data_IF_728031429037
#
_entry.id   IF_728031429037
#
_cell.length_a   1.000
_cell.length_b   1.000
_cell.length_c   1.000
_cell.angle_alpha   90.00
_cell.angle_beta   90.00
_cell.angle_gamma   90.00
#
_symmetry.space_group_name_H-M   'P 1'
#
loop_
_entity.id
_entity.type
_entity.pdbx_description
1 polymer ?
#
# COMPACT_ATOMS: atom_id res chain seq x y z
N UNK A 1 -42.90 -7.45 -7.52
CA UNK A 1 -42.33 -6.09 -8.30
C UNK A 1 -41.54 -5.32 -7.37
N UNK A 2 -42.56 -5.19 -6.15
CA UNK A 2 -41.78 -4.18 -5.29
C UNK A 2 -40.43 -4.96 -4.60
N UNK A 3 -40.27 -5.81 -4.26
CA UNK A 3 -39.64 -6.71 -3.96
C UNK A 3 -37.88 -6.38 -4.63
N UNK A 4 -38.16 -6.72 -5.94
CA UNK A 4 -37.36 -7.04 -6.63
C UNK A 4 -36.79 -5.89 -7.17
N UNK A 5 -37.17 -4.78 -6.98
CA UNK A 5 -37.07 -2.91 -7.27
C UNK A 5 -36.28 -2.55 -6.35
N UNK A 6 -36.47 -3.33 -4.84
CA UNK A 6 -35.88 -2.91 -3.39
C UNK A 6 -34.91 -3.62 -3.66
N UNK A 7 -34.54 -5.02 -4.03
CA UNK A 7 -33.24 -5.22 -4.16
C UNK A 7 -32.52 -4.46 -4.99
N UNK A 8 -33.02 -4.11 -6.24
CA UNK A 8 -32.34 -3.76 -6.97
C UNK A 8 -31.29 -2.08 -6.78
N UNK A 9 -32.29 -1.91 -6.25
CA UNK A 9 -32.04 -0.37 -5.78
C UNK A 9 -30.70 -0.36 -4.52
N UNK A 10 -31.24 -1.46 -4.04
CA UNK A 10 -30.29 -1.99 -2.58
C UNK A 10 -28.80 -2.29 -2.95
N UNK A 11 -28.64 -2.75 -4.39
CA UNK A 11 -27.66 -3.73 -5.13
C UNK A 11 -26.86 -2.51 -5.76
N UNK A 12 -27.46 -1.43 -6.10
CA UNK A 12 -27.45 -0.24 -6.96
C UNK A 12 -26.52 0.83 -5.91
N UNK A 13 -26.79 0.51 -4.82
CA UNK A 13 -27.00 1.85 -3.76
C UNK A 13 -25.31 1.13 -2.51
N UNK A 14 -25.47 -0.21 -2.79
CA UNK A 14 -23.74 -0.95 -2.23
C UNK A 14 -23.01 -0.81 -3.34
N UNK A 15 -23.41 -0.56 -4.73
CA UNK A 15 -21.76 -0.59 -5.39
C UNK A 15 -21.92 0.77 -5.84
N UNK A 16 -22.09 2.20 -5.37
CA UNK A 16 -21.80 3.29 -5.71
C UNK A 16 -20.57 3.58 -5.58
N UNK A 17 -19.99 4.15 -5.66
CA UNK A 17 -18.44 4.28 -6.32
C UNK A 17 -18.19 4.98 -4.71
N UNK A 18 -17.05 4.82 -3.99
CA UNK A 18 -16.23 5.64 -3.25
C UNK A 18 -16.38 6.98 -3.24
N UNK A 19 -16.62 8.46 -2.66
CA UNK A 19 -16.51 9.02 -2.95
C UNK A 19 -14.96 9.83 -2.49
N UNK A 20 -14.60 10.61 -3.64
CA UNK A 20 -13.02 11.06 -4.05
C UNK A 20 -12.50 11.85 -2.78
N UNK A 21 -11.57 11.42 -2.38
CA UNK A 21 -10.96 12.13 -1.48
C UNK A 21 -10.01 13.09 -2.19
N UNK A 22 -10.03 14.48 -2.20
CA UNK A 22 -8.86 15.41 -2.78
C UNK A 22 -7.79 15.21 -2.22
N UNK A 23 -6.99 14.53 -2.83
CA UNK A 23 -5.53 14.21 -2.53
C UNK A 23 -4.33 14.97 -2.41
N UNK A 24 -4.86 16.32 -3.18
CA UNK A 24 -4.05 17.73 -3.35
C UNK A 24 -4.38 18.53 -2.62
N UNK A 25 -5.39 18.47 -1.51
CA UNK A 25 -5.75 19.61 -0.56
C UNK A 25 -5.16 19.51 0.38
N UNK A 26 -4.82 20.56 0.67
CA UNK A 26 -3.91 20.48 2.08
C UNK A 26 -2.25 21.25 2.41
N UNK A 27 -1.81 21.14 3.85
CA UNK A 27 -0.29 21.39 3.94
C UNK A 27 0.26 19.92 4.11
N UNK A 28 1.42 19.86 3.24
CA UNK A 28 1.77 18.66 3.53
C UNK A 28 3.28 18.87 4.63
N UNK A 29 3.62 18.39 5.85
CA UNK A 29 4.40 18.40 7.13
C UNK A 29 6.09 18.91 6.48
N UNK A 30 5.97 19.30 5.27
CA UNK A 30 7.52 20.11 4.84
C UNK A 30 7.12 21.73 4.67
N UNK A 31 5.77 22.11 4.55
CA UNK A 31 5.31 23.09 4.10
C UNK A 31 4.91 23.67 6.04
N UNK A 32 4.97 23.11 7.13
CA UNK A 32 4.31 23.37 8.01
C UNK A 32 5.18 23.75 8.97
N UNK A 33 5.51 24.52 9.96
CA UNK A 33 6.59 24.50 10.99
C UNK A 33 6.27 23.96 12.21
N UNK A 34 7.10 23.25 13.05
CA UNK A 34 6.75 22.10 14.42
C UNK A 34 6.74 23.09 15.55
N UNK A 35 5.89 22.49 16.58
CA UNK A 35 5.64 22.99 17.56
C UNK A 35 5.78 22.09 18.63
N UNK A 36 6.39 22.12 19.77
CA UNK A 36 6.61 21.10 20.65
C UNK A 36 5.91 22.11 22.27
N UNK A 37 5.20 20.85 22.64
CA UNK A 37 4.64 21.07 24.52
C UNK A 37 5.02 20.28 25.15
N UNK A 38 5.07 20.58 26.53
CA UNK A 38 5.45 19.21 27.46
C UNK A 38 4.32 19.35 28.49
N UNK A 39 3.42 18.32 28.74
CA UNK A 39 3.04 18.39 30.10
C UNK A 39 2.95 17.05 30.60
N UNK A 40 4.22 17.44 32.13
CA UNK A 40 4.33 16.30 32.73
C UNK A 40 5.20 15.36 31.84
N UNK A 41 4.88 14.05 31.74
CA UNK A 41 5.98 12.54 30.97
C UNK A 41 5.33 13.15 29.35
N UNK A 42 4.25 13.85 29.05
CA UNK A 42 3.95 13.81 27.66
C UNK A 42 4.37 15.07 26.73
N UNK A 43 5.48 14.80 25.65
CA UNK A 43 5.59 15.50 24.58
C UNK A 43 4.55 15.91 23.69
N UNK A 44 4.17 16.57 23.13
CA UNK A 44 3.36 16.78 21.88
C UNK A 44 4.07 17.62 20.60
N UNK A 45 4.37 16.78 19.58
CA UNK A 45 4.28 17.46 18.68
C UNK A 45 3.54 17.84 17.58
N UNK A 46 3.40 19.03 17.36
CA UNK A 46 2.56 19.40 16.71
C UNK A 46 2.90 20.08 15.30
N UNK A 47 2.06 20.08 14.13
CA UNK A 47 2.01 20.64 12.67
C UNK A 47 1.92 21.93 12.93
N UNK A 48 2.13 23.17 12.73
CA UNK A 48 1.44 24.41 12.67
C UNK A 48 1.73 25.59 11.67
N UNK A 49 0.72 25.47 10.57
CA UNK A 49 0.75 26.96 9.74
C UNK A 49 1.25 28.32 9.74
N UNK A 50 1.31 28.78 8.85
CA UNK A 50 1.83 30.37 8.62
C UNK A 50 1.22 31.42 9.97
N UNK A 51 -0.06 30.96 10.30
CA UNK A 51 -1.20 31.70 11.24
C UNK A 51 -0.96 31.51 12.29
N UNK A 52 -0.35 30.16 12.63
CA UNK A 52 -0.25 29.53 14.11
C UNK A 52 -1.06 28.95 14.67
N UNK A 53 -1.99 28.28 13.47
CA UNK A 53 -2.99 27.11 13.88
C UNK A 53 -2.03 25.73 13.36
N UNK A 54 -2.58 24.77 14.53
CA UNK A 54 -2.12 23.53 14.24
C UNK A 54 -3.20 22.98 13.35
N UNK A 55 -2.39 22.00 12.81
CA UNK A 55 -3.07 22.08 11.10
C UNK A 55 -2.51 20.44 10.78
N UNK A 56 -3.79 19.53 10.32
CA UNK A 56 -3.06 18.33 9.53
C UNK A 56 -2.28 18.55 8.30
N UNK A 57 -0.87 17.56 8.90
CA UNK A 57 0.14 17.42 7.61
C UNK A 57 -0.60 16.63 6.36
N UNK A 58 -1.33 16.51 5.34
CA UNK A 58 -1.86 15.71 4.49
C UNK A 58 -0.78 14.09 4.22
N UNK A 59 0.33 14.64 3.95
CA UNK A 59 1.69 13.19 4.03
C UNK A 59 1.98 12.51 4.77
N UNK A 60 1.49 12.97 6.45
CA UNK A 60 1.38 12.16 7.82
C UNK A 60 -0.08 11.67 7.65
N UNK A 61 -1.02 12.27 7.59
CA UNK A 61 -2.38 11.98 7.60
C UNK A 61 -2.87 12.30 9.58
N UNK A 62 -1.77 13.12 10.30
CA UNK A 62 -2.42 13.52 11.41
C UNK A 62 -1.86 14.94 11.60
N UNK A 63 -2.38 15.95 12.34
CA UNK A 63 -1.72 17.16 13.19
C UNK A 63 -0.73 17.24 14.32
N UNK A 64 -1.23 16.44 15.18
CA UNK A 64 0.11 16.33 16.21
C UNK A 64 0.38 14.60 16.62
N UNK A 65 1.61 14.64 17.41
CA UNK A 65 1.55 13.33 17.95
C UNK A 65 2.19 13.54 18.92
N UNK A 66 1.52 12.88 19.86
CA UNK A 66 1.47 12.78 21.68
C UNK A 66 2.50 11.66 21.88
N UNK A 67 3.57 12.13 22.78
CA UNK A 67 4.72 10.75 22.89
C UNK A 67 4.23 11.13 24.79
N UNK A 68 4.23 9.65 24.96
CA UNK A 68 4.66 9.54 27.18
C UNK A 68 5.76 8.94 27.20
N UNK A 69 6.58 9.42 27.82
CA UNK A 69 7.59 9.24 28.35
C UNK A 69 7.78 8.54 29.31
N UNK A 70 8.76 7.55 29.67
CA UNK A 70 8.73 6.84 31.27
C UNK A 70 9.87 7.61 32.28
N UNK A 71 10.71 7.36 32.74
CA UNK A 71 11.16 8.02 34.39
C UNK A 71 12.74 8.02 33.26
N UNK A 72 12.86 7.27 32.54
CA UNK A 72 14.53 6.99 31.85
C UNK A 72 14.45 8.04 30.44
N UNK A 73 13.14 8.80 30.08
CA UNK A 73 13.01 9.39 28.89
C UNK A 73 12.75 8.55 27.88
N UNK A 74 12.17 7.06 27.87
CA UNK A 74 11.88 6.55 26.53
C UNK A 74 10.59 6.41 26.23
N UNK A 75 10.33 6.79 24.93
CA UNK A 75 8.74 6.91 24.45
C UNK A 75 8.44 5.34 24.62
N UNK A 76 7.40 5.43 25.78
CA UNK A 76 6.50 3.54 25.87
C UNK A 76 5.01 4.44 25.33
N UNK A 77 4.44 5.20 24.73
CA UNK A 77 3.20 5.53 24.22
C UNK A 77 3.19 6.29 22.92
N UNK A 78 2.59 6.30 21.59
CA UNK A 78 2.62 7.57 21.07
C UNK A 78 0.99 7.15 20.53
N UNK A 79 0.41 8.53 20.15
CA UNK A 79 -0.98 8.80 19.95
C UNK A 79 -1.01 9.85 19.20
N UNK A 80 -1.93 9.84 17.87
CA UNK A 80 -1.87 10.88 16.39
C UNK A 80 -3.06 11.93 16.79
N UNK A 81 -3.14 12.55 16.38
CA UNK A 81 -4.30 13.70 16.70
C UNK A 81 -4.76 14.32 15.49
N UNK A 82 -5.52 14.94 14.83
CA UNK A 82 -6.60 15.79 13.83
C UNK A 82 -6.17 17.08 14.69
N UNK A 83 -6.20 17.83 13.44
CA UNK A 83 -6.01 19.40 13.97
C UNK A 83 -7.05 20.24 15.38
N UNK A 84 -8.20 19.16 15.32
CA UNK A 84 -8.88 19.60 16.53
C UNK A 84 -8.47 18.87 17.58
N UNK A 85 -7.58 18.33 17.91
CA UNK A 85 -7.23 17.32 18.97
C UNK A 85 -8.39 16.07 19.31
N UNK A 86 -8.98 15.84 18.28
CA UNK A 86 -8.83 13.91 18.46
C UNK A 86 -8.48 12.90 17.85
N UNK A 87 -8.04 11.67 18.25
CA UNK A 87 -7.90 10.59 17.76
C UNK A 87 -7.97 10.30 16.49
N UNK A 88 -6.73 10.18 15.63
CA UNK A 88 -7.18 9.83 13.97
C UNK A 88 -6.23 8.84 14.19
N UNK A 89 -6.73 7.86 12.75
CA UNK A 89 -6.63 6.51 12.17
C UNK A 89 -5.14 6.87 11.54
N UNK A 90 -3.84 6.18 11.70
CA UNK A 90 -2.89 5.87 11.16
C UNK A 90 -3.13 4.93 9.55
N UNK A 91 -1.98 4.65 8.75
CA UNK A 91 -1.67 3.63 8.22
C UNK A 91 -2.29 2.39 8.79
N UNK A 92 -3.23 1.37 7.92
CA UNK A 92 -3.53 0.72 8.55
C UNK A 92 -4.71 0.60 9.61
N UNK A 93 -5.42 1.65 9.93
CA UNK A 93 -6.70 1.85 11.39
C UNK A 93 -5.99 2.22 12.43
N UNK A 94 -4.43 2.13 12.85
CA UNK A 94 -4.05 2.10 14.44
C UNK A 94 -4.19 3.34 14.42
N UNK A 95 -4.33 3.96 15.74
CA UNK A 95 -4.39 5.59 16.43
C UNK A 95 -3.39 5.34 17.43
N UNK A 96 -2.83 4.11 17.71
CA UNK A 96 -1.20 4.57 18.57
C UNK A 96 -0.46 3.16 18.66
N UNK A 97 0.70 3.86 19.49
CA UNK A 97 1.78 2.31 19.49
C UNK A 97 2.42 2.76 21.20
N UNK A 98 2.60 1.41 21.78
CA UNK A 98 2.65 1.16 22.90
C UNK A 98 4.24 0.75 22.52
N UNK A 99 5.13 0.61 23.86
CA UNK A 99 6.64 0.54 23.53
C UNK A 99 6.36 -0.47 25.24
N UNK A 100 7.21 -1.67 25.24
CA UNK A 100 7.91 -1.97 26.33
C UNK A 100 9.18 -2.67 25.95
N UNK A 101 10.27 -1.95 26.97
CA UNK A 101 11.68 -2.31 27.06
C UNK A 101 12.11 -3.45 27.58
N UNK A 102 12.91 -4.50 27.25
CA UNK A 102 13.63 -5.17 27.99
C UNK A 102 15.05 -4.60 27.57
N UNK A 103 16.02 -5.58 28.31
CA UNK A 103 17.32 -5.21 27.80
C UNK A 103 18.09 -5.42 27.09
N UNK A 104 17.20 -6.32 25.88
CA UNK A 104 17.81 -7.19 24.41
C UNK A 104 16.48 -6.89 23.42
N UNK A 105 15.31 -6.49 24.21
CA UNK A 105 14.38 -6.51 22.89
C UNK A 105 13.34 -5.68 23.49
N UNK A 106 12.60 -4.94 22.34
CA UNK A 106 11.36 -4.33 22.53
C UNK A 106 10.31 -4.71 21.57
N UNK A 107 8.95 -4.83 23.01
CA UNK A 107 7.87 -5.01 22.31
C UNK A 107 7.02 -3.45 21.71
N UNK A 108 6.52 -3.94 20.71
CA UNK A 108 6.08 -2.90 19.70
C UNK A 108 4.39 -2.98 19.48
N UNK A 109 3.20 -2.78 20.38
CA UNK A 109 2.08 -3.01 19.96
C UNK A 109 1.11 -2.03 19.73
N UNK A 110 0.28 -2.00 18.60
CA UNK A 110 -0.41 -1.35 17.83
C UNK A 110 -2.02 -1.27 18.51
N UNK A 111 -2.00 0.16 18.91
CA UNK A 111 -3.26 0.63 19.70
C UNK A 111 -4.53 0.85 18.58
N UNK A 112 -5.74 0.48 19.35
CA UNK A 112 -7.03 1.20 18.72
C UNK A 112 -7.26 3.08 19.41
N UNK A 113 -8.57 3.41 19.00
CA UNK A 113 -8.60 4.70 19.67
C UNK A 113 -8.84 4.60 20.84
N UNK A 114 -9.24 3.56 21.59
CA UNK A 114 -9.47 3.44 23.06
C UNK A 114 -8.11 3.03 23.50
N UNK A 115 -6.81 2.79 23.08
CA UNK A 115 -5.58 2.43 23.82
C UNK A 115 -5.66 0.70 23.63
N UNK A 116 -6.54 -0.02 23.30
CA UNK A 116 -6.55 -1.51 23.00
C UNK A 116 -5.68 -1.72 22.16
N UNK A 117 -4.92 -3.04 22.19
CA UNK A 117 -3.97 -3.76 21.07
C UNK A 117 -5.19 -3.76 19.80
N UNK A 118 -4.54 -3.73 18.49
CA UNK A 118 -5.47 -4.16 17.29
C UNK A 118 -4.83 -4.74 16.84
N UNK A 119 -5.50 -5.80 15.82
CA UNK A 119 -4.92 -6.94 14.62
C UNK A 119 -4.95 -5.59 12.98
N UNK A 120 -3.45 -5.46 12.86
CA UNK A 120 -3.49 -4.67 11.52
C UNK A 120 -3.88 -5.92 10.12
N UNK A 121 -4.08 -4.85 9.17
CA UNK A 121 -4.13 -6.10 8.26
C UNK A 121 -3.35 -6.79 7.74
N UNK A 122 -1.91 -6.92 8.17
CA UNK A 122 -1.27 -7.91 8.00
C UNK A 122 -1.41 -9.05 9.14
N UNK A 123 -2.23 -9.05 9.70
CA UNK A 123 -2.64 -10.23 10.49
C UNK A 123 -2.68 -10.42 12.21
N UNK A 124 -0.99 -9.43 12.21
CA UNK A 124 -0.71 -9.60 13.93
C UNK A 124 -0.77 -7.87 14.51
N UNK A 125 -0.69 -7.77 16.02
CA UNK A 125 -0.87 -6.75 16.60
C UNK A 125 0.18 -5.95 17.24
N UNK A 126 1.26 -7.05 17.24
CA UNK A 126 2.19 -6.77 18.06
C UNK A 126 3.57 -7.33 17.35
N UNK A 127 4.73 -6.68 17.55
CA UNK A 127 6.00 -6.90 17.27
C UNK A 127 7.30 -7.10 18.34
N UNK A 128 7.53 -8.19 18.31
CA UNK A 128 8.88 -8.22 19.57
C UNK A 128 9.79 -7.96 18.59
N UNK A 129 11.05 -7.13 18.49
CA UNK A 129 12.07 -6.50 18.14
C UNK A 129 13.19 -6.92 19.04
N UNK A 130 13.83 -7.90 18.91
CA UNK A 130 15.51 -8.01 19.08
C UNK A 130 16.43 -6.99 18.82
N UNK A 131 17.08 -6.74 19.87
CA UNK A 131 18.67 -5.84 19.44
C UNK A 131 19.70 -6.40 19.40
N UNK A 132 20.77 -6.10 18.96
CA UNK A 132 22.05 -6.53 18.94
C UNK A 132 22.91 -5.24 18.89
N UNK A 133 23.69 -4.96 19.40
CA UNK A 133 24.81 -3.45 19.58
C UNK A 133 23.61 -2.41 19.50
N UNK A 134 22.36 -2.24 20.23
CA UNK A 134 21.58 -1.31 20.19
C UNK A 134 21.08 -0.97 18.85
N UNK A 135 21.06 -1.91 17.53
CA UNK A 135 20.24 -2.19 16.55
C UNK A 135 19.03 -3.12 16.56
N UNK A 136 18.04 -2.85 15.89
CA UNK A 136 16.75 -4.23 15.64
C UNK A 136 17.67 -5.16 14.34
N UNK A 137 17.33 -5.68 15.11
CA UNK A 137 18.13 -7.58 14.31
C UNK A 137 17.30 -8.43 13.91
N UNK A 138 16.31 -8.74 14.82
CA UNK A 138 15.00 -9.69 14.54
C UNK A 138 13.40 -9.19 14.75
N UNK A 139 12.64 -8.68 13.86
CA UNK A 139 11.32 -8.89 14.76
C UNK A 139 10.39 -10.14 14.46
N UNK A 140 9.56 -10.47 15.31
CA UNK A 140 8.55 -11.46 15.07
C UNK A 140 6.90 -11.04 15.22
N UNK A 141 6.22 -11.57 14.71
CA UNK A 141 5.09 -11.03 15.12
C UNK A 141 4.28 -11.95 15.63
N UNK A 142 3.21 -11.14 16.63
CA UNK A 142 2.29 -11.72 17.74
C UNK A 142 0.71 -10.99 17.31
N UNK A 143 0.00 -11.86 17.41
CA UNK A 143 -1.76 -12.18 17.81
C UNK A 143 -1.99 -11.40 19.38
N UNK A 144 -3.08 -10.85 19.33
CA UNK A 144 -3.78 -10.50 20.82
C UNK A 144 -3.69 -11.32 21.54
N UNK A 145 -3.33 -12.59 21.12
CA UNK A 145 -3.29 -13.18 22.90
C UNK A 145 -1.75 -13.63 22.86
N UNK A 146 -0.69 -13.02 22.31
CA UNK A 146 0.99 -12.92 22.44
C UNK A 146 1.15 -14.49 21.63
N UNK A 147 0.78 -14.77 20.89
CA UNK A 147 0.74 -16.18 19.93
C UNK A 147 1.18 -15.69 18.77
N UNK A 148 2.65 -15.96 18.63
CA UNK A 148 3.32 -16.17 17.17
C UNK A 148 2.56 -16.18 16.10
N UNK A 149 2.32 -15.49 15.43
CA UNK A 149 1.56 -15.71 13.93
C UNK A 149 2.28 -15.10 12.48
N UNK A 150 1.83 -15.76 11.76
CA UNK A 150 2.38 -15.94 10.03
C UNK A 150 1.42 -14.18 9.50
N UNK A 151 2.34 -13.49 8.94
CA UNK A 151 1.63 -12.34 8.63
C UNK A 151 0.94 -12.54 6.89
N UNK A 152 0.34 -11.91 6.25
CA UNK A 152 -0.24 -11.52 5.00
C UNK A 152 0.65 -12.14 4.16
N UNK A 153 1.90 -11.96 4.20
CA UNK A 153 3.50 -12.40 3.71
C UNK A 153 3.96 -13.69 3.27
N UNK A 154 3.09 -14.36 4.24
CA UNK A 154 3.70 -15.97 4.51
C UNK A 154 4.77 -16.06 5.36
N UNK A 155 5.12 -14.99 6.23
CA UNK A 155 6.79 -15.19 7.28
C UNK A 155 6.08 -14.74 8.64
N UNK A 156 6.67 -15.52 9.65
CA UNK A 156 6.57 -14.79 11.04
C UNK A 156 7.46 -13.74 11.73
N UNK A 157 8.45 -13.25 10.58
CA UNK A 157 9.32 -12.32 11.39
C UNK A 157 10.42 -11.98 10.33
N UNK A 158 11.82 -11.12 10.33
CA UNK A 158 12.59 -10.23 9.32
C UNK A 158 13.42 -9.95 10.13
N UNK A 159 14.91 -10.97 9.80
CA UNK A 159 16.06 -10.45 10.04
C UNK A 159 16.79 -9.56 9.44
N UNK A 160 17.49 -8.59 10.07
CA UNK A 160 18.56 -7.05 9.92
C UNK A 160 19.73 -7.71 9.53
N UNK A 161 20.39 -7.74 8.20
CA UNK A 161 22.08 -7.67 8.24
C UNK A 161 22.46 -6.48 7.87
N UNK A 162 23.82 -6.33 8.84
CA UNK A 162 24.41 -4.95 8.75
C UNK A 162 25.95 -5.45 8.14
N UNK A 163 26.51 -3.95 7.53
CA UNK A 163 27.98 -3.82 7.32
C UNK A 163 28.71 -3.91 9.01
N UNK A 164 30.28 -3.19 8.43
CA UNK A 164 30.77 -3.11 9.31
C UNK A 164 30.63 -1.55 9.65
N UNK A 165 30.04 -0.10 9.15
CA UNK A 165 29.24 0.86 8.55
C UNK A 165 28.44 1.10 9.90
N UNK A 166 27.47 -0.03 9.57
CA UNK A 166 26.32 -0.19 10.50
C UNK A 166 24.92 0.08 9.80
N UNK A 167 25.02 0.19 8.73
CA UNK A 167 24.18 -0.02 7.49
C UNK A 167 23.90 -1.34 7.28
N UNK A 168 22.25 -1.30 7.14
CA UNK A 168 21.35 -2.32 6.74
C UNK A 168 21.71 -2.11 5.59
N UNK A 169 22.12 -3.73 5.06
CA UNK A 169 22.53 -4.48 3.30
C UNK A 169 21.74 -5.18 3.15
N UNK A 170 20.77 -5.63 4.41
CA UNK A 170 20.13 -7.10 3.93
C UNK A 170 18.74 -6.97 5.16
N UNK A 171 17.46 -7.45 4.11
CA UNK A 171 16.47 -8.23 5.06
C UNK A 171 16.58 -9.65 5.05
N UNK A 172 16.45 -10.67 5.38
CA UNK A 172 16.04 -11.96 5.20
C UNK A 172 14.13 -12.27 5.87
N UNK A 173 13.61 -13.03 5.22
CA UNK A 173 12.42 -13.42 6.12
C UNK A 173 12.31 -14.67 6.82
N UNK A 174 11.40 -14.56 7.62
CA UNK A 174 11.31 -16.16 8.67
C UNK A 174 10.20 -16.73 8.99
N UNK A 175 10.26 -17.96 8.94
CA UNK A 175 9.83 -18.31 9.22
C UNK A 175 9.59 -19.00 11.11
N UNK A 176 8.59 -19.33 11.79
CA UNK A 176 8.18 -19.72 13.11
C UNK A 176 9.63 -19.89 13.78
N UNK A 177 10.53 -20.49 13.74
CA UNK A 177 11.14 -21.08 14.00
C UNK A 177 12.56 -19.72 14.18
N UNK A 178 12.44 -18.84 13.09
CA UNK A 178 13.75 -18.00 12.63
C UNK A 178 14.31 -18.46 11.90
N UNK A 179 14.38 -19.14 11.39
CA UNK A 179 14.93 -19.87 9.79
C UNK A 179 14.32 -19.42 8.41
N UNK A 180 15.44 -18.87 7.82
CA UNK A 180 15.28 -18.05 6.26
C UNK A 180 13.62 -18.75 5.74
N UNK A 181 12.68 -18.14 5.29
CA UNK A 181 11.76 -19.00 4.38
C UNK A 181 11.60 -17.96 2.90
N UNK A 182 11.15 -18.72 1.92
CA UNK A 182 10.23 -17.80 1.15
C UNK A 182 8.74 -17.75 1.48
N UNK A 183 9.05 -15.86 1.04
CA UNK A 183 7.76 -15.55 1.03
C UNK A 183 6.61 -15.76 -0.13
N UNK A 184 5.32 -15.45 -0.06
CA UNK A 184 4.63 -15.55 -1.13
C UNK A 184 4.70 -14.55 -2.28
N UNK A 185 6.05 -13.43 -2.44
CA UNK A 185 6.47 -13.00 -3.21
C UNK A 185 8.08 -13.69 -3.94
N UNK A 186 7.67 -15.08 -3.73
CA UNK A 186 8.74 -15.81 -4.15
C UNK A 186 9.93 -15.84 -4.00
N UNK A 187 10.86 -15.12 -2.70
CA UNK A 187 11.91 -14.81 -2.45
C UNK A 187 12.07 -15.07 -1.14
N UNK A 188 13.43 -15.06 -0.58
CA UNK A 188 13.46 -15.53 1.21
C UNK A 188 14.22 -14.29 1.82
N UNK A 189 15.48 -13.98 0.92
CA UNK A 189 15.99 -12.58 1.28
C UNK A 189 16.06 -11.37 0.10
N UNK A 190 16.35 -10.46 0.54
CA UNK A 190 16.62 -9.08 -0.56
C UNK A 190 17.67 -8.47 0.06
N UNK A 191 18.38 -7.65 -0.67
CA UNK A 191 19.76 -6.96 -0.28
C UNK A 191 19.66 -5.75 -1.08
N UNK A 192 20.23 -4.55 -0.45
CA UNK A 192 20.03 -3.18 -0.87
C UNK A 192 21.14 -2.68 -1.58
N UNK A 193 21.06 -1.99 -2.67
CA UNK A 193 22.13 -1.28 -3.18
C UNK A 193 21.42 0.05 -3.26
N UNK A 194 22.67 0.71 -2.79
CA UNK A 194 22.77 2.11 -2.36
C UNK A 194 23.52 3.09 -3.15
N UNK A 195 23.52 4.25 -2.84
CA UNK A 195 23.89 5.16 -3.79
C UNK A 195 25.19 5.99 -2.89
N UNK A 196 26.03 6.74 -3.47
CA UNK A 196 27.33 7.52 -2.44
C UNK A 196 27.08 8.25 -1.35
N UNK A 197 25.50 8.41 -1.22
CA UNK A 197 24.88 9.24 -0.18
C UNK A 197 24.03 8.08 0.57
N UNK A 198 24.24 7.31 0.59
CA UNK A 198 24.13 5.72 1.11
C UNK A 198 22.50 5.88 1.30
N UNK A 199 21.71 6.75 0.45
CA UNK A 199 20.19 6.29 0.12
C UNK A 199 20.00 5.03 -0.92
N UNK A 200 18.84 4.19 -0.58
CA UNK A 200 19.15 2.82 -1.15
C UNK A 200 18.08 3.60 -2.82
N UNK A 201 18.55 3.02 -3.97
CA UNK A 201 18.49 3.01 -5.12
C UNK A 201 18.02 1.57 -5.75
N UNK A 202 18.01 0.39 -5.27
CA UNK A 202 18.22 -0.40 -5.31
C UNK A 202 17.68 -1.86 -4.65
N UNK A 203 17.12 -3.12 -4.85
CA UNK A 203 17.70 -4.43 -4.17
C UNK A 203 17.10 -5.05 -4.91
N UNK A 204 17.73 -6.45 -4.75
CA UNK A 204 18.11 -7.96 -5.27
C UNK A 204 17.39 -8.93 -4.55
N UNK A 205 16.68 -10.07 -5.03
CA UNK A 205 16.10 -11.12 -4.39
C UNK A 205 17.24 -12.43 -4.55
N UNK A 206 16.59 -13.14 -3.59
CA UNK A 206 17.66 -14.26 -3.57
C UNK A 206 16.95 -15.43 -1.87
N UNK A 207 16.78 -16.82 -2.63
CA UNK A 207 16.42 -17.67 -2.17
C UNK A 207 17.28 -17.89 -0.45
N UNK A 208 16.78 -19.18 0.12
CA UNK A 208 17.03 -19.50 1.69
C UNK A 208 18.80 -19.56 1.36
N UNK A 209 19.53 -20.24 0.37
CA UNK A 209 21.21 -20.13 0.28
C UNK A 209 21.46 -19.43 -0.38
N UNK A 210 20.89 -18.10 -0.96
CA UNK A 210 21.56 -17.21 -1.06
C UNK A 210 21.98 -16.72 -2.58
N UNK A 211 21.15 -17.89 -3.29
CA UNK A 211 20.90 -17.78 -4.67
C UNK A 211 20.72 -16.51 -5.41
N UNK A 212 20.49 -15.71 -6.49
CA UNK A 212 19.64 -14.72 -7.00
C UNK A 212 18.25 -15.84 -7.16
N UNK A 213 16.85 -15.37 -7.09
CA UNK A 213 16.06 -15.83 -7.15
C UNK A 213 14.63 -14.65 -7.86
N UNK A 214 14.19 -15.42 -8.99
CA UNK A 214 12.72 -14.61 -9.39
C UNK A 214 11.72 -14.58 -8.34
N UNK A 215 10.95 -13.19 -8.47
CA UNK A 215 9.78 -13.48 -7.59
C UNK A 215 8.70 -13.26 -8.34
N UNK A 216 7.46 -13.34 -7.84
CA UNK A 216 6.47 -13.79 -8.34
C UNK A 216 5.99 -13.02 -9.64
N UNK A 217 6.45 -11.58 -9.61
CA UNK A 217 6.49 -11.25 -10.45
C UNK A 217 6.95 -11.18 -11.92
N UNK A 218 8.10 -11.80 -12.14
CA UNK A 218 8.79 -12.27 -12.74
C UNK A 218 10.15 -11.34 -12.69
N UNK A 219 10.89 -10.90 -11.77
CA UNK A 219 12.03 -9.99 -11.52
C UNK A 219 12.61 -10.48 -10.53
N UNK A 220 13.95 -10.31 -10.52
CA UNK A 220 15.04 -10.67 -9.48
C UNK A 220 15.88 -9.56 -8.82
N UNK A 221 15.54 -8.14 -9.38
CA UNK A 221 15.71 -6.84 -8.34
C UNK A 221 14.23 -5.87 -9.08
N UNK A 222 14.78 -4.52 -8.40
CA UNK A 222 14.44 -3.55 -8.98
C UNK A 222 15.18 -2.00 -8.37
N UNK A 223 15.65 -1.47 -9.26
CA UNK A 223 16.48 0.22 -9.14
C UNK A 223 15.63 1.07 -9.03
N UNK A 224 15.45 1.97 -8.44
CA UNK A 224 14.61 3.39 -7.82
C UNK A 224 15.37 4.64 -8.54
N UNK A 225 14.28 5.29 -9.25
CA UNK A 225 14.99 6.97 -9.50
C UNK A 225 14.00 7.29 -8.92
N UNK A 226 13.87 8.51 -7.90
CA UNK A 226 13.63 9.36 -7.22
C UNK A 226 12.95 10.73 -8.02
N UNK A 227 11.93 11.27 -8.26
CA UNK A 227 11.42 12.34 -8.68
C UNK A 227 11.73 13.87 -7.85
N UNK A 228 11.54 14.87 -8.10
CA UNK A 228 11.78 16.14 -7.57
C UNK A 228 11.19 16.35 -6.18
N UNK A 229 10.46 15.22 -5.58
CA UNK A 229 9.73 15.12 -4.19
C UNK A 229 10.15 14.63 -3.19
N UNK A 230 11.31 13.81 -3.66
CA UNK A 230 11.99 12.60 -3.46
C UNK A 230 11.00 10.81 -3.18
N UNK A 231 9.58 10.92 -3.95
CA UNK A 231 9.24 9.86 -3.92
C UNK A 231 9.89 8.70 -5.37
N UNK A 232 9.91 7.60 -5.32
CA UNK A 232 9.83 6.86 -6.12
C UNK A 232 9.56 6.94 -7.65
N UNK A 233 9.93 8.00 -8.05
CA UNK A 233 9.08 8.34 -9.36
C UNK A 233 9.20 7.32 -10.56
N UNK A 234 10.37 6.38 -10.85
CA UNK A 234 10.50 5.32 -11.21
C UNK A 234 10.90 3.94 -10.98
N UNK A 235 10.49 2.93 -11.25
CA UNK A 235 11.09 1.63 -10.86
C UNK A 235 11.54 0.97 -12.29
N UNK A 236 13.20 0.43 -12.54
CA UNK A 236 13.51 -0.40 -13.47
C UNK A 236 13.29 -1.92 -12.45
N UNK A 237 12.87 -2.59 -13.21
CA UNK A 237 13.04 -4.16 -13.09
C UNK A 237 14.36 -4.93 -13.47
N UNK A 238 14.95 -5.62 -13.11
CA UNK A 238 16.24 -6.44 -13.29
C UNK A 238 16.37 -7.94 -13.17
N UNK A 239 16.63 -8.42 -14.19
CA UNK A 239 17.28 -9.77 -14.00
C UNK A 239 17.73 -10.36 -13.00
N UNK A 240 18.78 -11.96 -13.44
CA UNK A 240 19.87 -11.95 -11.72
C UNK A 240 20.73 -11.41 -12.29
N UNK A 241 21.49 -10.65 -12.96
CA UNK A 241 22.78 -10.01 -13.06
C UNK A 241 22.75 -8.61 -13.15
N UNK A 242 21.58 -7.96 -12.46
CA UNK A 242 20.76 -6.92 -12.72
C UNK A 242 21.04 -6.08 -13.35
N UNK A 243 20.38 -6.51 -14.63
CA UNK A 243 20.12 -5.66 -16.03
C UNK A 243 18.67 -5.52 -15.94
N UNK A 244 18.20 -4.77 -17.17
CA UNK A 244 16.78 -4.37 -17.29
C UNK A 244 16.28 -5.56 -18.00
N UNK A 245 15.32 -5.91 -17.73
CA UNK A 245 14.16 -7.16 -17.84
C UNK A 245 12.96 -6.88 -17.07
N UNK A 246 12.00 -7.40 -18.61
CA UNK A 246 10.61 -7.78 -18.45
C UNK A 246 10.25 -7.85 -17.10
N UNK A 247 8.86 -7.50 -16.76
CA UNK A 247 7.74 -8.70 -15.80
C UNK A 247 7.19 -9.62 -16.28
N UNK A 248 7.12 -10.31 -15.55
CA UNK A 248 5.89 -11.78 -16.45
C UNK A 248 4.91 -11.05 -17.28
N UNK A 249 4.43 -9.80 -16.97
CA UNK A 249 3.44 -8.64 -17.61
C UNK A 249 4.34 -7.99 -18.92
N UNK A 250 5.51 -7.96 -19.22
CA UNK A 250 6.23 -7.65 -20.66
C UNK A 250 6.62 -6.18 -20.31
N UNK A 251 6.67 -5.67 -19.38
CA UNK A 251 7.28 -4.42 -19.30
C UNK A 251 8.31 -4.55 -17.95
N UNK A 252 9.02 -3.17 -18.45
CA UNK A 252 10.56 -3.00 -17.84
C UNK A 252 10.73 -1.80 -16.58
N UNK A 253 10.01 -1.05 -16.71
CA UNK A 253 10.07 0.19 -16.66
C UNK A 253 8.94 0.68 -16.17
N UNK A 254 8.78 0.99 -14.81
CA UNK A 254 6.84 1.80 -14.07
C UNK A 254 7.41 3.02 -13.51
N UNK A 255 6.62 3.77 -14.28
CA UNK A 255 6.91 5.34 -13.39
C UNK A 255 5.88 5.73 -12.96
N UNK A 256 5.78 5.98 -11.53
CA UNK A 256 4.75 6.37 -10.84
C UNK A 256 4.79 7.92 -10.56
N UNK A 257 3.71 8.13 -10.35
CA UNK A 257 3.20 9.81 -10.05
C UNK A 257 2.81 9.53 -9.18
N UNK A 258 2.66 10.74 -7.76
CA UNK A 258 1.68 10.97 -6.80
C UNK A 258 1.36 11.85 -6.44
N UNK A 259 0.75 11.93 -5.67
CA UNK A 259 -0.51 13.23 -4.65
C UNK A 259 0.10 13.81 -4.30
N UNK A 260 -0.09 15.10 -3.83
CA UNK A 260 0.88 15.57 -2.50
C UNK A 260 0.80 15.21 -1.14
N UNK A 261 -0.69 14.21 -1.26
CA UNK A 261 -0.49 13.59 0.34
C UNK A 261 0.65 12.13 -0.01
N UNK A 262 1.08 12.06 -0.63
CA UNK A 262 2.38 10.72 -1.18
C UNK A 262 1.15 9.62 -1.73
N UNK A 263 0.08 9.55 -1.42
CA UNK A 263 -0.44 8.45 -2.17
C UNK A 263 -0.09 8.43 -4.15
N UNK A 264 -0.27 7.37 -4.40
CA UNK A 264 0.30 6.92 -5.89
C UNK A 264 -1.17 7.14 -7.01
N UNK A 265 -1.27 8.49 -7.69
CA UNK A 265 -1.82 8.80 -8.67
C UNK A 265 -2.01 7.87 -9.99
N UNK A 266 -1.05 7.82 -10.72
CA UNK A 266 -0.67 6.87 -11.78
C UNK A 266 0.71 5.92 -11.35
N UNK A 267 0.35 4.94 -12.48
CA UNK A 267 1.34 3.80 -12.95
C UNK A 267 1.41 3.68 -14.50
N UNK A 268 2.43 4.02 -14.81
CA UNK A 268 2.73 4.35 -16.51
C UNK A 268 3.40 2.97 -16.65
N UNK A 269 3.75 2.42 -17.93
CA UNK A 269 4.51 0.90 -18.21
C UNK A 269 5.20 1.23 -19.36
N UNK A 270 6.57 0.64 -19.52
CA UNK A 270 7.09 0.86 -20.66
C UNK A 270 7.95 -0.20 -20.89
N UNK A 271 8.85 -0.80 -22.18
CA UNK A 271 9.85 -1.25 -22.05
C UNK A 271 11.34 -0.69 -21.79
N UNK A 272 11.79 -1.79 -21.73
CA UNK A 272 13.63 -1.34 -21.53
C UNK A 272 14.33 -0.24 -22.47
N UNK A 273 13.27 0.30 -23.57
CA UNK A 273 14.15 1.71 -23.81
C UNK A 273 13.51 2.82 -23.40
N UNK A 274 12.21 2.55 -22.83
CA UNK A 274 11.46 3.76 -22.47
C UNK A 274 10.48 3.83 -23.03
N UNK A 275 10.09 3.22 -24.14
CA UNK A 275 8.47 3.21 -24.73
C UNK A 275 7.82 2.73 -24.43
N UNK A 276 6.31 3.46 -24.38
CA UNK A 276 5.42 2.96 -23.71
C UNK A 276 4.86 1.77 -24.05
N UNK A 277 4.74 0.75 -23.13
CA UNK A 277 4.00 -0.62 -23.08
C UNK A 277 2.86 -1.00 -22.89
N UNK A 278 1.75 -1.32 -24.09
CA UNK A 278 0.48 -1.98 -23.50
C UNK A 278 0.94 -3.53 -22.86
N UNK A 279 -0.10 -3.81 -21.85
CA UNK A 279 -0.93 -4.92 -21.53
C UNK A 279 -2.16 -5.14 -22.03
N UNK A 280 -2.38 -6.67 -21.19
CA UNK A 280 -3.07 -7.20 -22.00
C UNK A 280 -4.96 -6.74 -22.37
N UNK A 281 -4.52 -5.77 -21.54
CA UNK A 281 -6.31 -4.98 -21.66
C UNK A 281 -6.18 -3.81 -22.61
N UNK A 282 -4.77 -3.85 -23.63
CA UNK A 282 -4.27 -2.53 -23.99
C UNK A 282 -3.80 -1.16 -23.36
N UNK A 283 -4.10 -1.58 -22.32
CA UNK A 283 -3.85 -0.48 -21.21
C UNK A 283 -2.26 -0.20 -21.32
N UNK A 284 -1.67 1.38 -21.32
CA UNK A 284 -0.35 1.73 -20.68
C UNK A 284 0.17 2.00 -19.45
N UNK A 285 -1.26 2.23 -18.49
CA UNK A 285 -1.12 2.52 -16.95
C UNK A 285 -2.36 2.19 -16.72
N UNK A 286 -2.29 2.39 -15.53
CA UNK A 286 -2.95 2.94 -14.29
C UNK A 286 -3.58 4.21 -13.39
N UNK A 287 -4.62 4.91 -13.58
CA UNK A 287 -4.29 5.69 -12.36
C UNK A 287 -5.46 5.10 -11.13
N UNK A 288 -4.99 5.51 -10.06
CA UNK A 288 -5.96 5.20 -8.31
C UNK A 288 -6.87 5.83 -8.03
N UNK A 289 -7.98 5.76 -8.12
CA UNK A 289 -9.16 6.54 -8.07
C UNK A 289 -10.06 5.98 -6.85
N UNK A 290 -10.10 6.21 -5.80
CA UNK A 290 -10.40 5.38 -4.06
C UNK A 290 -9.61 4.06 -4.40
N UNK A 291 -11.20 2.71 -4.42
CA UNK A 291 -10.63 1.43 -4.72
C UNK A 291 -10.20 0.90 -6.29
N UNK A 292 -10.76 2.15 -7.32
CA UNK A 292 -10.90 1.59 -8.82
C UNK A 292 -9.73 2.00 -9.04
N UNK A 293 -9.04 0.63 -9.82
CA UNK A 293 -7.80 1.00 -10.90
C UNK A 293 -8.97 1.39 -11.92
N UNK A 294 -8.39 2.56 -12.95
CA UNK A 294 -8.47 3.37 -14.12
C UNK A 294 -7.65 2.65 -15.08
N UNK A 295 -8.08 2.18 -16.25
CA UNK A 295 -7.01 2.13 -17.13
C UNK A 295 -6.45 3.47 -18.10
N UNK A 296 -5.53 3.54 -18.51
CA UNK A 296 -4.74 4.78 -18.81
C UNK A 296 -4.54 4.41 -20.43
N UNK A 297 -4.54 5.65 -21.44
CA UNK A 297 -3.65 5.12 -22.93
C UNK A 297 -2.24 5.73 -23.07
N UNK A 298 -1.50 5.51 -23.95
CA UNK A 298 -0.25 5.62 -24.12
C UNK A 298 0.06 7.02 -23.56
N UNK A 299 -0.59 8.09 -23.88
CA UNK A 299 -0.63 9.73 -23.21
C UNK A 299 -0.88 9.80 -22.04
N UNK A 300 -1.38 8.62 -21.06
CA UNK A 300 -2.12 8.90 -19.94
C UNK A 300 -3.29 8.97 -19.67
N UNK A 301 -4.50 9.60 -20.69
CA UNK A 301 -6.07 9.53 -20.05
C UNK A 301 -6.81 8.31 -20.33
N UNK A 302 -7.85 8.47 -19.34
CA UNK A 302 -8.71 7.47 -19.28
C UNK A 302 -9.32 7.34 -20.78
N UNK A 303 -8.97 5.60 -20.88
CA UNK A 303 -9.34 4.87 -21.74
C UNK A 303 -10.54 4.69 -22.11
N UNK A 304 -11.66 4.71 -23.19
CA UNK A 304 -12.75 4.84 -23.68
C UNK A 304 -12.94 3.29 -22.92
N UNK A 305 -13.05 2.62 -22.38
CA UNK A 305 -13.57 1.35 -22.32
C UNK A 305 -14.69 0.72 -21.05
N UNK A 306 -14.78 -0.42 -21.53
CA UNK A 306 -16.17 -0.85 -20.74
C UNK A 306 -15.57 -1.59 -19.27
N UNK A 307 -14.18 -1.63 -19.23
CA UNK A 307 -13.29 -1.78 -17.94
C UNK A 307 -13.50 -0.90 -17.00
N UNK A 308 -13.23 0.56 -17.89
CA UNK A 308 -13.55 1.79 -17.12
C UNK A 308 -14.59 2.29 -16.35
N UNK A 309 -15.68 1.72 -17.63
CA UNK A 309 -16.82 1.97 -16.73
C UNK A 309 -17.52 1.15 -15.78
N UNK A 310 -16.73 -0.24 -15.42
CA UNK A 310 -17.37 -1.06 -14.81
C UNK A 310 -16.90 -0.77 -13.29
N UNK A 311 -15.13 -0.29 -13.90
CA UNK A 311 -14.28 0.07 -12.14
C UNK A 311 -14.76 1.38 -11.56
N UNK A 312 -15.36 2.23 -12.30
CA UNK A 312 -15.47 3.89 -11.92
C UNK A 312 -16.50 3.47 -11.58
N UNK A 313 -17.41 2.95 -12.06
CA UNK A 313 -18.66 3.15 -11.57
C UNK A 313 -19.72 1.29 -11.26
N UNK A 314 -19.55 0.20 -10.36
CA UNK A 314 -19.32 -1.04 -10.09
C UNK A 314 -21.30 -1.04 -10.15
N UNK A 315 -21.67 -0.12 -9.99
CA UNK A 315 -23.10 -0.35 -9.88
C UNK A 315 -24.36 -0.57 -11.18
N UNK A 316 -23.09 -0.21 -12.08
CA UNK A 316 -23.38 -0.55 -13.88
C UNK A 316 -23.53 -1.67 -14.52
N UNK A 317 -22.92 -2.60 -13.92
CA UNK A 317 -22.78 -4.14 -13.78
C UNK A 317 -24.51 -4.17 -13.58
N UNK A 318 -25.10 -3.63 -12.29
CA UNK A 318 -27.23 -4.20 -12.41
C UNK A 318 -27.46 -3.49 -13.31
N UNK A 319 -27.56 -2.27 -13.53
CA UNK A 319 -28.00 -1.68 -14.30
C UNK A 319 -27.95 -2.07 -15.74
N UNK A 320 -26.58 -2.71 -16.82
CA UNK A 320 -27.13 -3.10 -17.87
C UNK A 320 -27.20 -4.83 -17.72
N UNK A 321 -27.13 -5.24 -16.57
CA UNK A 321 -28.07 -6.39 -16.24
C UNK A 321 -29.73 -5.92 -16.05
N UNK A 322 -30.24 -5.11 -15.72
CA UNK A 322 -32.10 -4.85 -15.52
C UNK A 322 -32.12 -4.67 -17.36
N UNK A 323 -31.25 -3.77 -18.27
CA UNK A 323 -31.66 -2.85 -19.45
C UNK A 323 -31.65 -4.91 -20.54
N UNK A 324 -30.53 -5.39 -20.19
CA UNK A 324 -30.38 -6.69 -20.57
C UNK A 324 -31.53 -7.84 -20.26
N UNK A 325 -32.59 -7.75 -19.12
CA UNK A 325 -33.94 -8.68 -19.02
C UNK A 325 -34.73 -7.75 -19.26
N UNK A 326 -35.06 -6.24 -19.63
CA UNK A 326 -35.57 -5.67 -20.42
C UNK A 326 -35.71 -5.76 -21.96
N UNK A 327 -34.67 -5.85 -22.52
CA UNK A 327 -34.92 -6.16 -23.77
C UNK A 327 -34.84 -7.59 -24.32
N UNK A 328 -34.67 -8.55 -23.42
CA UNK A 328 -35.32 -9.95 -23.43
C UNK A 328 -36.90 -9.63 -23.22
N UNK A 329 -37.77 -9.06 -22.82
CA UNK A 329 -38.85 -8.88 -22.39
C UNK A 329 -39.37 -8.12 -24.18
N UNK A 330 -39.08 -7.02 -24.27
CA UNK A 330 -39.64 -6.09 -24.94
C UNK A 330 -39.30 -6.53 -26.87
N UNK A 331 -38.13 -7.17 -27.29
CA UNK A 331 -38.03 -7.78 -28.40
C UNK A 331 -38.92 -8.76 -29.03
N UNK A 332 -39.37 -8.82 -30.23
CA UNK A 332 -40.06 -9.59 -30.58
C UNK A 332 -39.62 -10.85 -31.10
N UNK A 333 -40.62 -11.89 -30.67
CA UNK A 333 -39.48 -13.27 -31.09
C UNK A 333 -38.97 -13.46 -32.66
N UNK A 334 -39.25 -12.56 -33.12
CA UNK A 334 -38.14 -12.71 -34.83
C UNK A 334 -36.97 -12.25 -34.57
N UNK A 335 -36.59 -11.78 -33.31
CA UNK A 335 -34.86 -11.24 -33.37
C UNK A 335 -34.39 -12.50 -32.42
N UNK A 336 -35.05 -13.16 -31.78
CA UNK A 336 -34.48 -14.57 -30.57
C UNK A 336 -32.75 -14.14 -30.99
N UNK A 337 -32.56 -14.55 -32.39
CA UNK A 337 -30.90 -14.34 -32.33
C UNK A 337 -30.24 -13.64 -32.04
N UNK A 338 -30.65 -12.57 -32.02
CA UNK A 338 -29.85 -11.24 -31.30
C UNK A 338 -30.01 -11.15 -29.97
N UNK A 339 -31.27 -11.45 -29.29
CA UNK A 339 -31.42 -11.52 -27.76
C UNK A 339 -29.85 -12.79 -27.31
N UNK A 340 -29.97 -13.82 -28.59
CA UNK A 340 -29.03 -14.55 -27.56
C UNK A 340 -27.09 -14.52 -27.88
N UNK A 341 -27.53 -13.39 -28.71
CA UNK A 341 -26.16 -13.25 -28.66
C UNK A 341 -25.39 -11.76 -28.26
N UNK A 342 -26.78 -10.95 -27.74
CA UNK A 342 -26.40 -10.00 -26.94
C UNK A 342 -26.46 -10.55 -25.68
N UNK A 343 -26.84 -11.77 -25.10
CA UNK A 343 -26.93 -12.15 -23.57
C UNK A 343 -25.58 -12.98 -23.74
N UNK A 344 -24.80 -13.56 -24.64
CA UNK A 344 -24.13 -14.36 -24.43
C UNK A 344 -22.33 -13.14 -24.52
N UNK A 345 -22.67 -11.90 -25.30
CA UNK A 345 -21.89 -11.39 -25.07
C UNK A 345 -21.48 -10.36 -23.76
N UNK A 346 -22.71 -10.52 -23.02
CA UNK A 346 -22.79 -9.52 -22.11
C UNK A 346 -21.91 -10.97 -20.87
N UNK A 347 -22.21 -12.26 -20.76
CA UNK A 347 -21.87 -13.50 -19.98
C UNK A 347 -20.16 -13.27 -20.11
N UNK A 348 -19.89 -13.51 -21.43
CA UNK A 348 -18.49 -13.65 -21.95
C UNK A 348 -17.83 -12.09 -21.59
N UNK A 349 -18.59 -11.42 -21.38
CA UNK A 349 -18.08 -9.97 -20.74
C UNK A 349 -17.49 -10.07 -19.39
N UNK A 350 -18.28 -10.57 -18.74
CA UNK A 350 -18.19 -11.06 -17.30
C UNK A 350 -17.23 -11.94 -16.50
N UNK A 351 -16.84 -12.82 -17.91
CA UNK A 351 -15.79 -14.07 -17.44
C UNK A 351 -14.45 -14.11 -18.04
#
# INVERSE_FOLDING_TARGET
MLLIVSIILLSILALLPDADVDHDAGYTASELSIRETVDGSVISTSHVNPDGVITDAIDMGYATVCRMQDDDGRVVEERYLDANGYPVARYENFHGLSYEYDETSTVITYLDVEGNPIIRSDGYSTIVRTQVDGRAYDDFFYDLNGQQVQCSGGYYGLRRGYNAEGQNISLAFLDKDGRAVCTLSGYAIMTYQRDMNGTVVGKQYFDTDGNPVRSSLGKYGEFYQRNEQGYTGQITYLDADGNPAPTNAGYTILKCTYHRDGTTDTDMYFDANGNPKALSKRQYGIKRSGRANILLDRNGNVMPCVDNLLNGFPCMVVVLGCVVCLLMIALPKSLSVVRTVVYIAFILYEN
#
